data_IF_929434724810
#
_entry.id   IF_929434724810
#
_cell.length_a   1.000
_cell.length_b   1.000
_cell.length_c   1.000
_cell.angle_alpha   90.00
_cell.angle_beta   90.00
_cell.angle_gamma   90.00
#
_symmetry.space_group_name_H-M   'P 1'
#
loop_
_entity.id
_entity.type
_entity.pdbx_description
1 polymer ?
#
# COMPACT_ATOMS: atom_id res chain seq x y z
N UNK A 1 -5.84 3.37 21.84
CA UNK A 1 -4.44 4.46 20.70
C UNK A 1 -4.56 3.80 19.86
N UNK A 2 -4.07 4.12 18.50
CA UNK A 2 -3.60 3.76 17.53
C UNK A 2 -1.99 3.63 16.94
N UNK A 3 -1.88 2.32 17.38
CA UNK A 3 -0.40 1.56 17.59
C UNK A 3 0.38 0.83 16.13
N UNK A 4 0.82 1.64 15.02
CA UNK A 4 1.62 1.40 13.91
C UNK A 4 2.34 0.01 14.10
N UNK A 5 2.75 -1.01 13.86
CA UNK A 5 3.76 -2.13 13.38
C UNK A 5 4.92 -1.34 12.29
N UNK A 6 6.24 -1.25 12.67
CA UNK A 6 6.77 -0.52 12.05
C UNK A 6 8.05 -1.44 11.63
N UNK A 7 8.84 -1.89 10.45
CA UNK A 7 10.12 -2.07 9.84
C UNK A 7 10.90 -1.72 9.34
N UNK A 8 12.07 -1.88 9.31
CA UNK A 8 13.35 -0.95 8.43
C UNK A 8 13.81 -1.75 8.45
N UNK A 9 14.83 -1.49 7.31
CA UNK A 9 16.23 -2.44 7.07
C UNK A 9 16.59 -1.73 5.67
N UNK A 10 18.13 -1.54 5.30
CA UNK A 10 18.76 -1.52 4.63
C UNK A 10 18.55 -2.25 3.03
N UNK A 11 18.68 -1.20 1.97
CA UNK A 11 18.73 -1.86 0.47
C UNK A 11 19.34 -1.01 -0.09
N UNK A 12 20.46 -1.44 0.10
CA UNK A 12 22.00 -0.53 -0.76
C UNK A 12 21.91 0.62 -0.14
N UNK A 13 22.27 1.91 -1.20
CA UNK A 13 22.75 2.79 0.22
C UNK A 13 20.89 3.24 0.57
N UNK A 14 19.64 2.58 0.17
CA UNK A 14 18.90 3.43 0.70
C UNK A 14 18.29 2.81 1.90
N UNK A 15 17.34 3.31 2.94
CA UNK A 15 16.41 3.04 4.16
C UNK A 15 15.55 2.80 3.85
N UNK A 16 14.68 1.22 3.65
CA UNK A 16 13.56 0.96 3.24
C UNK A 16 12.78 0.74 4.47
N UNK A 17 11.23 1.30 5.04
CA UNK A 17 10.43 1.57 6.25
C UNK A 17 8.94 0.76 5.79
N UNK A 18 8.78 -0.15 6.29
CA UNK A 18 7.63 -0.44 6.29
C UNK A 18 6.23 -0.36 7.25
N UNK A 19 5.45 0.48 7.03
CA UNK A 19 4.87 0.44 8.05
C UNK A 19 3.08 -0.52 8.14
N UNK A 20 2.11 -0.49 9.15
CA UNK A 20 1.13 -1.78 8.89
C UNK A 20 0.61 -1.09 10.34
N UNK A 21 -0.68 -1.21 9.96
CA UNK A 21 -2.03 -1.66 11.21
C UNK A 21 -2.39 -0.51 11.93
N UNK A 22 -1.79 0.46 11.48
CA UNK A 22 -2.51 1.97 11.46
C UNK A 22 -3.44 2.44 10.50
N UNK A 23 -2.80 2.12 9.77
CA UNK A 23 -4.09 3.06 8.49
C UNK A 23 -5.10 1.98 7.55
N UNK A 24 -5.98 2.43 6.87
CA UNK A 24 -6.83 1.65 5.91
C UNK A 24 -7.07 0.02 7.06
N UNK A 25 -7.46 0.25 7.94
CA UNK A 25 -7.71 -0.97 8.74
C UNK A 25 -8.78 -1.78 8.20
N UNK A 26 -9.68 -1.11 7.42
CA UNK A 26 -10.85 -1.85 6.52
C UNK A 26 -10.44 -2.76 5.66
N UNK A 27 -9.15 -2.73 4.93
CA UNK A 27 -8.39 -3.47 3.81
C UNK A 27 -8.25 -4.33 4.20
N UNK A 28 -8.31 -6.13 3.49
CA UNK A 28 -7.30 -7.18 3.86
C UNK A 28 -5.97 -7.11 4.11
N UNK A 29 -4.93 -6.47 3.88
CA UNK A 29 -3.99 -5.96 4.44
C UNK A 29 -3.20 -4.24 3.85
N UNK A 30 -2.90 -3.35 3.98
CA UNK A 30 -2.31 -1.95 4.30
C UNK A 30 -1.23 -2.00 4.63
N UNK A 31 0.11 -1.72 3.77
CA UNK A 31 1.58 -0.98 3.99
C UNK A 31 1.84 0.36 3.40
N UNK A 32 2.21 1.44 4.40
CA UNK A 32 3.05 2.13 4.02
C UNK A 32 4.69 1.46 4.00
N UNK A 33 4.86 1.87 2.89
CA UNK A 33 6.35 1.57 1.77
C UNK A 33 7.14 3.05 1.69
N UNK A 34 8.15 3.35 2.04
CA UNK A 34 8.69 4.41 2.46
C UNK A 34 10.03 3.56 2.12
N UNK A 35 11.07 4.74 1.34
CA UNK A 35 12.33 4.46 0.79
C UNK A 35 12.52 5.78 0.25
N UNK A 36 13.59 6.44 1.58
CA UNK A 36 14.25 7.71 1.63
C UNK A 36 13.25 8.40 1.48
N UNK A 37 12.90 9.73 0.98
CA UNK A 37 11.68 10.74 1.00
C UNK A 37 10.50 10.56 -0.25
N UNK A 38 10.77 9.03 -0.75
CA UNK A 38 10.03 8.58 -1.63
C UNK A 38 8.73 7.23 -1.16
N UNK A 39 8.02 7.87 -0.86
CA UNK A 39 6.43 6.78 0.05
C UNK A 39 5.47 6.41 -1.61
N UNK A 40 4.79 4.81 -1.23
CA UNK A 40 3.73 4.60 -1.84
C UNK A 40 3.15 3.56 -0.65
N UNK A 41 1.78 4.18 -0.82
CA UNK A 41 0.95 3.54 0.39
C UNK A 41 0.26 2.21 -0.72
N UNK A 42 0.08 1.38 -0.13
CA UNK A 42 -0.10 -0.10 -0.98
C UNK A 42 -1.22 -0.42 0.11
N UNK A 43 -2.83 -0.80 -0.61
CA UNK A 43 -3.91 -1.58 -0.34
C UNK A 43 -4.17 -2.98 -0.77
N UNK A 44 -4.35 -4.02 -0.03
CA UNK A 44 -4.76 -5.32 -0.82
C UNK A 44 -6.57 -5.26 -0.24
N UNK A 45 -7.75 -5.87 -0.87
CA UNK A 45 -8.72 -6.64 -0.48
C UNK A 45 -9.28 -7.23 -1.51
N UNK A 46 -9.69 -8.65 -0.74
CA UNK A 46 -9.69 -10.26 -1.14
C UNK A 46 -10.50 -10.61 -0.33
N UNK A 47 -11.91 -10.83 -1.73
CA UNK A 47 -13.03 -10.87 -1.34
C UNK A 47 -13.31 -12.30 -0.42
N UNK A 48 -14.36 -12.53 0.73
CA UNK A 48 -13.55 -13.87 1.46
C UNK A 48 -14.64 -15.28 0.46
N UNK A 49 -15.44 -15.25 -0.41
CA UNK A 49 -16.00 -15.89 -0.83
C UNK A 49 -16.16 -15.71 -2.25
N UNK A 50 -15.87 -16.80 -2.96
CA UNK A 50 -15.91 -16.57 -4.60
C UNK A 50 -16.82 -16.67 -5.35
N UNK A 51 -17.18 -15.68 -6.16
CA UNK A 51 -18.66 -15.86 -7.72
C UNK A 51 -19.01 -16.75 -7.93
N UNK A 52 -20.02 -17.46 -7.82
CA UNK A 52 -20.70 -18.86 -8.41
C UNK A 52 -19.85 -18.73 -10.14
N UNK A 53 -19.65 -19.83 -10.61
CA UNK A 53 -19.65 -19.86 -11.80
C UNK A 53 -18.35 -19.01 -12.62
N UNK A 54 -17.59 -18.61 -11.29
CA UNK A 54 -16.21 -17.81 -11.82
C UNK A 54 -15.14 -18.92 -12.65
N UNK A 55 -14.87 -18.79 -13.84
CA UNK A 55 -13.45 -19.35 -15.10
C UNK A 55 -12.20 -18.91 -14.32
N UNK A 56 -12.09 -17.85 -14.06
CA UNK A 56 -10.91 -17.57 -13.90
C UNK A 56 -10.18 -16.93 -12.57
N UNK A 57 -9.28 -16.37 -12.38
CA UNK A 57 -8.91 -15.56 -11.42
C UNK A 57 -8.70 -13.98 -11.30
N UNK A 58 -10.13 -13.29 -10.80
CA UNK A 58 -10.24 -11.92 -11.18
C UNK A 58 -9.00 -11.34 -10.43
N UNK A 59 -8.22 -10.81 -10.70
CA UNK A 59 -6.99 -9.38 -10.48
C UNK A 59 -6.92 -8.14 -10.71
N UNK A 60 -7.00 -7.13 -10.25
CA UNK A 60 -6.59 -6.41 -10.75
C UNK A 60 -5.53 -5.31 -9.80
N UNK A 61 -4.34 -4.82 -10.49
CA UNK A 61 -3.98 -3.75 -9.90
C UNK A 61 -3.98 -2.61 -10.62
N UNK A 62 -4.45 -1.49 -9.46
CA UNK A 62 -4.02 -0.20 -9.82
C UNK A 62 -3.39 0.69 -9.42
N UNK A 63 -2.45 1.18 -10.22
CA UNK A 63 -1.28 2.13 -9.61
C UNK A 63 -1.37 3.59 -10.38
N UNK A 64 -1.55 4.46 -9.12
CA UNK A 64 -2.08 5.97 -9.42
C UNK A 64 -1.07 6.80 -8.22
N UNK A 65 -0.25 7.58 -9.59
CA UNK A 65 0.71 8.99 -8.88
C UNK A 65 -0.79 9.77 -8.27
N UNK A 66 -0.39 10.57 -7.23
CA UNK A 66 -0.50 11.96 -7.09
C UNK A 66 0.41 12.85 -7.25
N UNK A 67 -0.28 13.97 -7.87
CA UNK A 67 0.38 15.19 -8.16
C UNK A 67 0.76 16.32 -6.59
N UNK A 68 0.81 16.09 -5.67
CA UNK A 68 0.79 16.11 -5.07
C UNK A 68 1.93 16.08 -4.20
N UNK A 69 2.27 14.49 -4.37
CA UNK A 69 3.49 13.88 -3.57
C UNK A 69 4.81 14.56 -4.36
N UNK A 70 4.90 15.53 -5.95
CA UNK A 70 5.64 15.85 -5.91
C UNK A 70 5.47 18.07 -5.81
N UNK A 71 3.92 17.54 -4.57
CA UNK A 71 4.35 19.22 -4.13
C UNK A 71 3.78 20.47 -5.22
N UNK A 72 3.03 19.59 -6.79
CA UNK A 72 2.33 20.07 -7.81
C UNK A 72 0.89 19.96 -7.77
N UNK A 73 0.20 21.57 -7.92
CA UNK A 73 -1.07 21.26 -8.36
C UNK A 73 -1.50 20.68 -9.79
N UNK A 74 -2.10 20.19 -10.05
CA UNK A 74 -2.55 19.62 -11.36
C UNK A 74 -3.17 20.61 -12.18
N UNK A 75 -2.75 20.99 -13.17
CA UNK A 75 -3.03 22.18 -14.74
C UNK A 75 -1.93 21.98 -15.93
#
# INVERSE_FOLDING_TARGET
MLTPIIRKFQYGQHTVTLETGMMARQATAAVMVSMDDTAVFVTVVGQKKAKPGQSFFPLTVNYQERTYAAGRIPG
#
